data_IF_516834110744
#
_entry.id   IF_516834110744
#
_cell.length_a   1.000
_cell.length_b   1.000
_cell.length_c   1.000
_cell.angle_alpha   90.00
_cell.angle_beta   90.00
_cell.angle_gamma   90.00
#
_symmetry.space_group_name_H-M   'P 1'
#
loop_
_entity.id
_entity.type
_entity.pdbx_description
1 polymer ?
#
# COMPACT_ATOMS: atom_id res chain seq x y z
N UNK A 1 -2.92 -12.79 -18.02
CA UNK A 1 -3.12 -13.95 -16.92
C UNK A 1 -1.39 -13.52 -16.62
N UNK A 2 -0.80 -13.05 -15.51
CA UNK A 2 0.46 -12.90 -14.78
C UNK A 2 1.39 -13.75 -14.67
N UNK A 3 3.13 -13.52 -14.37
CA UNK A 3 3.58 -14.83 -14.18
C UNK A 3 4.77 -14.24 -13.67
N UNK A 4 5.09 -14.81 -12.65
CA UNK A 4 6.05 -14.32 -11.71
C UNK A 4 7.51 -15.46 -12.07
N UNK A 5 8.99 -14.62 -12.84
CA UNK A 5 10.16 -15.13 -12.72
C UNK A 5 10.98 -15.14 -11.07
N UNK A 6 11.11 -16.31 -10.71
CA UNK A 6 12.44 -15.33 -9.69
C UNK A 6 13.76 -16.42 -9.80
N UNK A 7 14.42 -15.57 -9.13
CA UNK A 7 15.83 -16.17 -9.82
C UNK A 7 17.12 -15.87 -8.82
N UNK A 8 17.63 -16.29 -8.88
CA UNK A 8 19.15 -16.05 -8.16
C UNK A 8 20.48 -16.04 -9.07
N UNK A 9 20.76 -14.64 -9.31
CA UNK A 9 21.78 -14.30 -10.55
C UNK A 9 23.68 -14.93 -9.59
N UNK A 10 24.62 -15.04 -10.58
CA UNK A 10 25.51 -15.70 -10.31
C UNK A 10 25.84 -14.90 -8.91
N UNK A 11 25.58 -13.57 -8.51
CA UNK A 11 26.11 -13.08 -7.57
C UNK A 11 25.55 -13.77 -6.10
N UNK A 12 24.45 -14.45 -6.61
CA UNK A 12 23.89 -14.65 -5.38
C UNK A 12 22.63 -14.12 -5.10
N UNK A 13 22.22 -12.60 -5.58
CA UNK A 13 21.20 -11.86 -5.46
C UNK A 13 20.17 -12.39 -5.71
N UNK A 14 18.91 -12.33 -5.14
CA UNK A 14 17.41 -12.58 -5.53
C UNK A 14 16.88 -11.75 -6.54
N UNK A 15 16.66 -11.91 -7.74
CA UNK A 15 16.08 -11.35 -8.92
C UNK A 15 14.76 -11.91 -8.77
N UNK A 16 13.68 -10.85 -9.37
CA UNK A 16 12.27 -11.03 -9.48
C UNK A 16 11.82 -10.48 -11.04
N UNK A 17 11.41 -11.25 -11.95
CA UNK A 17 10.29 -10.49 -13.12
C UNK A 17 9.18 -11.06 -13.34
N UNK A 18 8.21 -9.91 -13.65
CA UNK A 18 7.06 -10.22 -14.13
C UNK A 18 6.70 -10.11 -15.34
N UNK A 19 5.54 -11.13 -15.90
CA UNK A 19 5.73 -11.00 -17.39
C UNK A 19 4.07 -11.31 -17.31
N UNK A 20 3.70 -10.77 -18.44
CA UNK A 20 1.91 -10.32 -18.86
C UNK A 20 1.42 -12.20 -20.18
N UNK A 21 2.55 -12.60 -20.49
CA UNK A 21 2.36 -13.95 -20.78
C UNK A 21 3.59 -14.66 -20.35
N UNK A 22 2.44 -16.22 -20.37
CA UNK A 22 3.55 -17.24 -20.49
C UNK A 22 4.76 -17.42 -21.59
N UNK A 23 4.53 -17.03 -22.42
CA UNK A 23 5.61 -17.14 -23.51
C UNK A 23 6.59 -16.17 -23.14
N UNK A 24 6.46 -14.61 -22.88
CA UNK A 24 7.33 -13.96 -22.44
C UNK A 24 8.02 -14.00 -21.24
N UNK A 25 7.53 -15.03 -20.18
CA UNK A 25 8.41 -15.53 -19.36
C UNK A 25 9.17 -16.94 -19.01
N UNK A 26 9.00 -17.40 -20.68
CA UNK A 26 9.48 -18.63 -20.56
C UNK A 26 11.03 -18.31 -21.47
N UNK A 27 10.60 -16.98 -22.57
CA UNK A 27 11.39 -15.98 -23.15
C UNK A 27 12.52 -15.74 -21.99
N UNK A 28 12.32 -15.01 -20.66
CA UNK A 28 13.10 -14.79 -19.63
C UNK A 28 14.02 -15.52 -19.23
N UNK A 29 13.34 -17.16 -18.70
CA UNK A 29 14.38 -17.88 -18.17
C UNK A 29 15.30 -18.20 -19.04
N UNK A 30 14.92 -18.55 -20.62
CA UNK A 30 16.06 -19.06 -21.53
C UNK A 30 17.27 -18.00 -21.68
N UNK A 31 16.93 -17.13 -21.39
CA UNK A 31 17.53 -15.91 -21.60
C UNK A 31 18.85 -15.54 -19.92
N UNK A 32 17.92 -16.05 -19.01
CA UNK A 32 18.70 -16.39 -17.80
C UNK A 32 19.67 -17.26 -17.83
N UNK A 33 19.35 -18.68 -18.30
CA UNK A 33 19.92 -19.89 -18.66
C UNK A 33 21.46 -19.71 -19.69
N UNK A 34 20.95 -18.84 -20.40
CA UNK A 34 21.95 -18.62 -21.57
C UNK A 34 22.78 -17.79 -21.45
N UNK A 35 22.55 -16.97 -20.58
CA UNK A 35 23.37 -15.34 -20.44
C UNK A 35 24.02 -15.30 -18.87
N UNK A 36 23.19 -15.60 -17.93
CA UNK A 36 23.39 -14.90 -16.52
C UNK A 36 23.67 -16.25 -15.58
N UNK A 37 23.95 -17.19 -16.00
CA UNK A 37 24.81 -18.65 -15.26
C UNK A 37 23.80 -18.31 -13.90
N UNK A 38 22.26 -18.12 -14.10
CA UNK A 38 20.85 -17.71 -13.05
C UNK A 38 21.03 -19.05 -12.46
N UNK A 39 20.78 -19.14 -11.48
CA UNK A 39 20.59 -20.62 -10.31
C UNK A 39 19.30 -20.31 -9.74
N UNK A 40 18.72 -21.28 -8.89
CA UNK A 40 17.14 -21.59 -8.11
C UNK A 40 16.45 -20.93 -9.74
N UNK A 41 16.27 -21.11 -10.83
CA UNK A 41 14.96 -20.53 -11.52
C UNK A 41 13.70 -20.93 -11.32
N UNK A 42 12.65 -19.97 -10.80
CA UNK A 42 11.42 -20.63 -10.39
C UNK A 42 10.22 -19.78 -11.58
N UNK A 43 8.99 -20.59 -11.77
CA UNK A 43 8.35 -20.21 -12.78
C UNK A 43 6.60 -20.09 -11.72
N UNK A 44 6.19 -18.70 -11.32
CA UNK A 44 4.52 -18.64 -10.87
C UNK A 44 3.93 -18.21 -11.80
N UNK A 45 2.46 -19.01 -11.58
CA UNK A 45 1.53 -18.27 -12.26
C UNK A 45 0.65 -17.16 -11.13
N UNK A 46 0.51 -16.51 -11.26
CA UNK A 46 -0.23 -15.25 -10.30
C UNK A 46 -1.81 -15.25 -10.53
N UNK A 47 -2.39 -15.50 -9.36
CA UNK A 47 -3.38 -15.59 -9.36
C UNK A 47 -4.02 -14.52 -8.10
N UNK A 48 -4.89 -13.66 -8.48
CA UNK A 48 -6.05 -12.81 -7.44
C UNK A 48 -6.24 -13.97 -6.28
N UNK A 49 -6.39 -13.74 -5.05
CA UNK A 49 -6.76 -14.20 -4.20
C UNK A 49 -7.23 -13.32 -3.45
N UNK A 50 -8.60 -12.99 -3.47
CA UNK A 50 -9.25 -12.09 -2.69
C UNK A 50 -9.06 -12.40 -1.00
N UNK A 51 -9.04 -11.68 -0.57
CA UNK A 51 -8.65 -11.33 1.25
C UNK A 51 -9.92 -10.82 1.55
N UNK A 52 -10.89 -11.45 2.31
CA UNK A 52 -11.68 -10.44 3.35
C UNK A 52 -11.02 -10.48 4.97
N UNK A 53 -10.96 -9.15 4.91
CA UNK A 53 -10.43 -8.93 6.87
C UNK A 53 -11.81 -8.87 7.89
N UNK A 54 -12.14 -10.14 8.12
CA UNK A 54 -13.14 -10.26 9.42
C UNK A 54 -12.64 -9.17 10.84
N UNK A 55 -13.05 -8.79 11.33
CA UNK A 55 -12.59 -8.51 13.09
C UNK A 55 -13.68 -9.08 13.22
N UNK A 56 -12.94 -10.48 14.67
CA UNK A 56 -14.13 -11.00 15.41
C UNK A 56 -13.32 -10.57 17.03
N UNK A 57 -15.10 -9.94 17.80
CA UNK A 57 -15.04 -9.11 18.96
C UNK A 57 -15.62 -10.39 20.16
N UNK A 58 -14.46 -11.01 20.50
CA UNK A 58 -15.42 -11.83 21.77
C UNK A 58 -15.35 -11.04 22.72
N UNK A 59 -16.82 -10.23 23.68
CA UNK A 59 -17.25 -10.00 24.86
C UNK A 59 -17.41 -10.84 25.71
N UNK A 60 -16.76 -10.83 26.38
CA UNK A 60 -16.67 -11.42 27.82
C UNK A 60 -16.91 -10.43 28.84
N UNK A 61 -18.09 -10.90 29.27
CA UNK A 61 -19.13 -10.00 30.71
C UNK A 61 -18.70 -11.09 31.77
N UNK A 62 -17.91 -10.12 32.69
CA UNK A 62 -17.68 -10.81 33.72
C UNK A 62 -18.42 -10.43 34.77
N UNK A 63 -18.57 -12.07 34.98
CA UNK A 63 -20.50 -12.53 35.82
C UNK A 63 -21.21 -11.13 36.28
N UNK A 64 -21.95 -10.74 36.27
CA UNK A 64 -23.20 -10.18 35.92
C UNK A 64 -23.71 -10.36 37.79
N UNK A 65 -23.46 -9.47 38.54
CA UNK A 65 -24.29 -9.26 39.63
C UNK A 65 -25.44 -8.32 38.35
N UNK A 66 -26.65 -9.10 38.11
CA UNK A 66 -27.49 -8.03 37.33
C UNK A 66 -28.35 -7.08 38.06
N UNK A 67 -27.70 -6.46 38.31
CA UNK A 67 -29.27 -4.86 38.01
C UNK A 67 -29.85 -5.09 37.41
N UNK A 68 -30.84 -5.34 37.97
CA UNK A 68 -32.29 -5.29 37.50
C UNK A 68 -32.52 -3.87 37.22
N UNK A 69 -32.34 -2.87 36.22
CA UNK A 69 -33.11 -2.33 35.99
C UNK A 69 -34.68 -2.43 35.65
N UNK A 70 -35.32 -1.68 36.62
CA UNK A 70 -36.85 -2.19 36.85
C UNK A 70 -36.96 -0.93 35.35
N UNK A 71 -37.88 -1.34 34.29
CA UNK A 71 -38.22 -1.10 33.29
C UNK A 71 -39.64 -0.04 33.83
N UNK A 72 -39.32 1.32 34.22
CA UNK A 72 -40.34 2.48 34.33
C UNK A 72 -40.84 2.31 33.02
N UNK A 73 -42.23 1.82 32.77
CA UNK A 73 -43.16 1.82 31.46
C UNK A 73 -43.71 3.41 31.48
N UNK A 74 -42.87 4.13 30.65
CA UNK A 74 -43.51 5.11 29.75
C UNK A 74 -44.03 4.80 28.96
N UNK A 75 -45.56 4.70 28.95
CA UNK A 75 -46.59 5.00 28.38
C UNK A 75 -46.53 6.13 26.81
N UNK A 76 -47.00 6.12 25.75
CA UNK A 76 -46.69 6.93 24.75
C UNK A 76 -47.96 8.12 24.65
N UNK A 77 -47.96 9.06 25.22
CA UNK A 77 -48.90 10.01 25.23
C UNK A 77 -48.48 10.60 24.16
N UNK A 78 -49.39 10.85 22.93
CA UNK A 78 -49.38 11.47 21.83
C UNK A 78 -49.81 12.45 21.79
N UNK A 79 -49.43 13.89 21.58
CA UNK A 79 -50.00 14.94 21.20
C UNK A 79 -48.80 16.03 20.33
N UNK A 80 -48.96 16.48 19.03
CA UNK A 80 -48.33 16.73 18.04
C UNK A 80 -48.70 18.31 17.77
N UNK A 81 -48.21 19.16 16.88
CA UNK A 81 -46.66 20.26 17.36
C UNK A 81 -47.36 21.40 17.58
N UNK A 82 -45.85 22.25 17.93
CA UNK A 82 -45.97 23.61 17.61
C UNK A 82 -44.67 24.52 17.21
N UNK A 83 -44.40 25.10 16.26
CA UNK A 83 -43.52 25.44 15.54
C UNK A 83 -42.76 26.80 15.76
N UNK A 84 -41.42 27.20 15.64
CA UNK A 84 -41.31 28.51 15.53
C UNK A 84 -39.82 28.64 16.08
N UNK A 85 -38.60 29.03 15.55
CA UNK A 85 -37.26 29.41 16.19
C UNK A 85 -36.56 29.19 15.11
N UNK A 86 -36.05 30.02 14.14
CA UNK A 86 -34.82 29.34 12.96
C UNK A 86 -33.88 30.33 14.00
N UNK A 87 -32.47 29.83 13.94
CA UNK A 87 -30.83 30.56 14.22
C UNK A 87 -30.48 28.99 13.88
N UNK A 88 -29.35 28.64 13.47
CA UNK A 88 -28.26 29.05 12.57
C UNK A 88 -27.16 28.55 12.50
N UNK A 89 -27.08 27.74 10.95
CA UNK A 89 -25.91 26.97 10.47
C UNK A 89 -24.82 28.05 10.23
N UNK A 90 -23.31 27.26 11.30
CA UNK A 90 -22.19 27.76 11.04
C UNK A 90 -21.74 26.36 10.38
N UNK A 91 -21.27 26.77 8.91
CA UNK A 91 -20.43 25.51 8.22
C UNK A 91 -19.44 24.59 8.87
N UNK A 92 -19.78 24.08 8.63
CA UNK A 92 -18.81 22.33 8.15
C UNK A 92 -17.72 22.73 7.32
N UNK A 93 -16.53 23.32 8.05
CA UNK A 93 -15.52 23.29 7.20
C UNK A 93 -14.79 21.74 6.93
N UNK A 94 -15.06 21.51 5.66
CA UNK A 94 -14.18 20.66 5.25
C UNK A 94 -13.18 20.70 4.07
N UNK A 95 -12.15 20.61 4.87
CA UNK A 95 -10.86 20.86 4.41
C UNK A 95 -10.26 19.66 4.24
N UNK A 96 -10.33 19.41 2.60
CA UNK A 96 -9.28 18.26 2.11
C UNK A 96 -8.29 18.10 2.65
N UNK A 97 -7.68 16.40 2.42
CA UNK A 97 -5.67 16.55 3.09
C UNK A 97 -5.03 16.88 1.81
N UNK A 98 -4.27 17.53 1.86
CA UNK A 98 -3.73 17.73 0.14
C UNK A 98 -3.03 16.40 0.37
N UNK A 99 -3.10 15.92 -0.92
CA UNK A 99 -1.97 14.98 -1.45
C UNK A 99 -0.66 15.86 -1.89
N UNK A 100 0.46 15.78 -1.80
CA UNK A 100 1.51 15.84 -2.65
C UNK A 100 3.39 15.89 -1.93
N UNK A 101 3.66 14.51 -1.55
CA UNK A 101 5.39 14.34 -2.04
C UNK A 101 6.14 15.32 -1.20
N UNK A 102 6.68 14.92 -0.42
CA UNK A 102 7.99 14.60 -0.19
C UNK A 102 9.22 14.05 -0.94
N UNK A 103 9.56 14.53 -2.09
CA UNK A 103 10.86 14.24 -2.42
C UNK A 103 11.78 13.69 -1.26
N UNK A 104 12.07 12.68 -1.81
CA UNK A 104 13.52 11.87 -1.07
C UNK A 104 14.72 13.00 -2.08
N UNK A 105 15.51 13.58 -1.29
CA UNK A 105 16.83 13.75 -1.83
C UNK A 105 17.56 13.46 -3.13
N UNK A 106 17.09 14.70 -4.13
CA UNK A 106 18.05 15.47 -4.61
C UNK A 106 19.61 15.85 -4.53
N UNK A 107 20.36 15.02 -4.60
CA UNK A 107 21.87 15.00 -5.31
C UNK A 107 22.69 15.92 -3.92
N UNK A 108 23.69 14.36 -3.44
CA UNK A 108 24.75 15.12 -3.37
C UNK A 108 25.92 14.68 -4.22
N UNK A 109 25.44 15.54 -5.20
CA UNK A 109 26.81 15.38 -6.28
C UNK A 109 27.60 16.26 -6.33
N UNK A 110 28.87 15.65 -5.80
CA UNK A 110 30.58 16.78 -5.86
C UNK A 110 30.40 18.12 -6.86
N UNK A 111 30.90 18.23 -6.50
CA UNK A 111 31.61 19.59 -7.76
C UNK A 111 32.67 18.57 -8.92
N UNK A 112 31.97 18.72 -9.83
CA UNK A 112 33.07 18.42 -11.29
C UNK A 112 32.89 19.98 -12.04
N UNK A 113 34.37 20.89 -11.27
CA UNK A 113 34.35 22.36 -12.23
C UNK A 113 34.61 21.83 -13.64
N UNK A 114 33.90 21.80 -14.70
CA UNK A 114 34.50 22.09 -16.04
C UNK A 114 35.05 24.03 -16.38
N UNK A 115 35.98 23.79 -16.33
CA UNK A 115 36.79 24.73 -16.82
C UNK A 115 36.38 25.38 -18.45
N UNK A 116 36.12 26.91 -18.64
CA UNK A 116 35.36 27.05 -20.17
C UNK A 116 35.78 26.00 -21.32
N UNK A 117 36.71 25.13 -21.21
CA UNK A 117 36.88 24.63 -22.69
C UNK A 117 36.40 22.66 -22.36
N UNK A 118 35.53 22.89 -21.44
CA UNK A 118 34.58 21.37 -21.39
C UNK A 118 34.98 20.07 -21.36
N UNK A 119 36.35 20.08 -20.80
CA UNK A 119 36.84 18.60 -20.51
C UNK A 119 37.69 18.14 -19.24
N UNK A 120 36.69 16.93 -18.78
CA UNK A 120 36.38 16.37 -17.84
C UNK A 120 37.68 15.57 -16.90
N UNK A 121 38.72 16.13 -16.14
CA UNK A 121 39.89 15.81 -15.13
C UNK A 121 39.13 14.54 -14.06
N UNK A 122 39.55 13.26 -15.15
CA UNK A 122 39.69 12.23 -14.01
C UNK A 122 41.41 12.16 -13.90
N UNK A 123 41.84 12.30 -12.67
CA UNK A 123 42.94 12.00 -12.02
C UNK A 123 42.07 11.27 -11.07
N UNK A 124 42.20 10.01 -10.16
CA UNK A 124 44.02 9.41 -10.17
C UNK A 124 43.67 8.04 -10.07
N UNK A 125 44.90 7.01 -9.82
CA UNK A 125 44.93 6.12 -9.05
C UNK A 125 44.15 4.81 -8.59
#
# INVERSE_FOLDING_TARGET
>A
MEHLVTFQSAEGREGHHTAKSLDDALKFVERLHNNEEASNVRLFRMHEVPIEFKTYVKVEVGGGESTSHSEASEEPAGSTPEETGAAEVPAAQVAKPLVAAANPGTEASGETGTDASGRRLFSRT
#
